data_IF_560112022639
#
_entry.id   IF_560112022639
#
_cell.length_a   1.000
_cell.length_b   1.000
_cell.length_c   1.000
_cell.angle_alpha   90.00
_cell.angle_beta   90.00
_cell.angle_gamma   90.00
#
_symmetry.space_group_name_H-M   'P 1'
#
loop_
_entity.id
_entity.type
_entity.pdbx_description
1 polymer ?
2 polymer ?
3 polymer ?
4 non-polymer ?
5 water ?
#
loop_
_entity_poly.entity_id
_entity_poly.type
_entity_poly.pdbx_seq_one_letter_code
_entity_poly.pdbx_strand_id
2 'polydeoxyribonucleotide' '(DA)(DG)(DA)(DT)(DT)(DG)(DT)(DG)(DT)(DA)(DT)(DT)(DG)(DA)(DG)(DA)' ?
3 'polydeoxyribonucleotide' '(DT)(DC)(DT)(DC)(DA)(DA)(DT)(DA)(DC)(DA)(DC)(DA)(DA)(DT)(DC)(DT)' ?
#
# COMPACT_ATOMS: atom_id res chain seq x y z
N UNK A 3 17.98 0.94 25.56
CA UNK A 3 18.08 2.29 24.95
C UNK A 3 16.70 2.64 24.41
N UNK A 4 16.34 3.93 24.43
CA UNK A 4 15.11 4.38 23.83
C UNK A 4 15.11 4.02 22.34
N UNK A 5 13.97 3.52 21.88
CA UNK A 5 13.75 3.17 20.48
C UNK A 5 13.50 4.42 19.65
N UNK A 6 14.15 4.49 18.47
CA UNK A 6 13.90 5.57 17.53
C UNK A 6 12.46 5.49 17.03
N UNK A 7 11.83 6.66 16.86
CA UNK A 7 10.48 6.73 16.26
C UNK A 7 10.18 8.17 15.86
N UNK A 8 9.62 8.34 14.66
CA UNK A 8 9.16 9.60 14.16
C UNK A 8 7.99 9.35 13.25
N UNK A 9 6.98 10.21 13.32
CA UNK A 9 5.91 10.29 12.31
C UNK A 9 6.31 11.25 11.20
N UNK A 10 6.02 10.86 9.97
CA UNK A 10 6.40 11.64 8.80
C UNK A 10 5.15 12.20 8.12
N UNK A 11 5.28 13.29 7.32
CA UNK A 11 4.15 13.88 6.62
C UNK A 11 3.79 13.11 5.36
N UNK A 12 3.46 11.85 5.57
CA UNK A 12 3.07 10.94 4.52
C UNK A 12 1.70 11.31 3.95
N UNK A 13 1.36 10.80 2.76
CA UNK A 13 0.05 11.08 2.20
C UNK A 13 -1.05 10.59 3.15
N UNK A 14 -2.23 11.23 3.13
CA UNK A 14 -3.30 10.93 4.07
C UNK A 14 -4.16 9.75 3.65
N UNK A 15 -3.50 8.66 3.27
CA UNK A 15 -4.13 7.37 2.97
C UNK A 15 -3.32 6.29 3.66
N UNK A 16 -4.00 5.25 4.11
CA UNK A 16 -3.25 4.17 4.74
C UNK A 16 -2.32 3.52 3.73
N UNK A 17 -1.23 2.95 4.25
CA UNK A 17 -0.39 2.14 3.37
C UNK A 17 -1.20 1.03 2.71
N UNK A 18 -2.12 0.42 3.47
CA UNK A 18 -2.97 -0.62 2.89
C UNK A 18 -3.68 -0.11 1.63
N UNK A 19 -4.30 1.07 1.73
CA UNK A 19 -5.07 1.62 0.64
C UNK A 19 -4.18 1.89 -0.58
N UNK A 20 -2.99 2.44 -0.34
CA UNK A 20 -2.10 2.79 -1.45
C UNK A 20 -1.59 1.54 -2.16
N UNK A 21 -1.22 0.51 -1.36
CA UNK A 21 -0.78 -0.76 -1.92
C UNK A 21 -1.91 -1.39 -2.74
N UNK A 22 -3.11 -1.43 -2.14
CA UNK A 22 -4.23 -2.04 -2.84
C UNK A 22 -4.53 -1.34 -4.14
N UNK A 23 -4.44 -0.01 -4.13
CA UNK A 23 -4.72 0.74 -5.33
C UNK A 23 -3.69 0.43 -6.44
N UNK A 24 -2.40 0.38 -6.12
CA UNK A 24 -1.41 0.09 -7.16
C UNK A 24 -1.57 -1.33 -7.68
N UNK A 25 -1.85 -2.31 -6.82
CA UNK A 25 -2.05 -3.66 -7.30
C UNK A 25 -3.28 -3.72 -8.20
N UNK A 26 -4.40 -3.16 -7.72
CA UNK A 26 -5.65 -3.30 -8.47
C UNK A 26 -5.61 -2.60 -9.80
N UNK A 27 -4.76 -1.59 -9.94
CA UNK A 27 -4.70 -0.86 -11.19
C UNK A 27 -3.52 -1.26 -12.06
N UNK A 28 -2.87 -2.37 -11.74
CA UNK A 28 -1.84 -2.96 -12.56
C UNK A 28 -2.49 -3.88 -13.59
N UNK A 29 -1.85 -4.09 -14.75
CA UNK A 29 -2.50 -4.86 -15.81
C UNK A 29 -2.89 -6.30 -15.40
N UNK A 30 -2.09 -6.96 -14.56
CA UNK A 30 -2.40 -8.33 -14.19
C UNK A 30 -2.98 -8.45 -12.78
N UNK A 31 -3.22 -7.30 -12.13
CA UNK A 31 -3.75 -7.30 -10.78
C UNK A 31 -2.85 -8.08 -9.83
N UNK A 32 -1.52 -8.01 -10.07
CA UNK A 32 -0.51 -8.62 -9.24
C UNK A 32 0.77 -7.90 -9.46
N UNK A 33 1.55 -7.73 -8.40
CA UNK A 33 2.84 -7.06 -8.47
C UNK A 33 3.77 -7.67 -7.45
N UNK A 34 5.05 -7.76 -7.81
CA UNK A 34 6.06 -8.13 -6.83
C UNK A 34 6.25 -6.98 -5.83
N UNK A 35 6.90 -7.26 -4.70
CA UNK A 35 7.25 -6.21 -3.77
C UNK A 35 8.06 -5.10 -4.45
N UNK A 36 9.03 -5.48 -5.26
CA UNK A 36 9.88 -4.52 -5.94
C UNK A 36 9.01 -3.58 -6.80
N UNK A 37 8.07 -4.17 -7.51
CA UNK A 37 7.19 -3.39 -8.38
C UNK A 37 6.26 -2.48 -7.54
N UNK A 38 5.74 -2.98 -6.42
CA UNK A 38 4.89 -2.19 -5.56
C UNK A 38 5.65 -0.97 -5.09
N UNK A 39 6.87 -1.18 -4.59
CA UNK A 39 7.65 -0.07 -4.08
C UNK A 39 7.86 0.96 -5.17
N UNK A 40 8.14 0.51 -6.40
CA UNK A 40 8.30 1.49 -7.47
C UNK A 40 7.01 2.26 -7.75
N UNK A 41 5.89 1.55 -7.83
CA UNK A 41 4.62 2.22 -8.14
C UNK A 41 4.16 3.15 -7.01
N UNK A 42 4.36 2.76 -5.75
CA UNK A 42 4.01 3.63 -4.64
C UNK A 42 4.75 4.94 -4.77
N UNK A 43 6.03 4.86 -5.18
CA UNK A 43 6.83 6.06 -5.30
C UNK A 43 6.26 7.05 -6.33
N UNK A 44 5.48 6.56 -7.28
CA UNK A 44 4.85 7.45 -8.27
C UNK A 44 3.64 8.21 -7.76
N UNK A 45 3.04 7.77 -6.67
CA UNK A 45 1.73 8.26 -6.29
C UNK A 45 1.81 9.65 -5.77
N UNK A 46 2.83 9.92 -4.92
CA UNK A 46 2.91 11.22 -4.26
C UNK A 46 4.37 11.65 -4.13
N UNK A 47 4.68 12.95 -4.20
CA UNK A 47 6.06 13.40 -4.07
C UNK A 47 6.75 13.02 -2.75
N UNK A 48 5.98 12.84 -1.68
CA UNK A 48 6.57 12.39 -0.43
C UNK A 48 7.46 11.17 -0.63
N UNK A 49 7.05 10.24 -1.50
CA UNK A 49 7.78 8.99 -1.68
C UNK A 49 9.04 9.13 -2.52
N UNK A 50 9.23 10.30 -3.10
CA UNK A 50 10.49 10.61 -3.76
C UNK A 50 11.43 11.32 -2.82
N UNK A 51 10.99 11.61 -1.60
CA UNK A 51 11.85 12.20 -0.59
C UNK A 51 12.90 11.26 -0.01
N UNK A 52 13.66 11.78 0.96
CA UNK A 52 14.81 11.07 1.46
C UNK A 52 14.50 10.08 2.60
N UNK A 53 13.32 10.19 3.19
CA UNK A 53 12.85 9.17 4.13
C UNK A 53 12.49 7.89 3.37
N UNK A 54 13.11 6.78 3.76
CA UNK A 54 12.95 5.51 3.06
C UNK A 54 12.26 4.42 3.86
N UNK A 55 11.93 4.73 5.10
CA UNK A 55 11.38 3.71 5.97
C UNK A 55 9.99 3.25 5.59
N UNK A 56 9.32 4.04 4.76
CA UNK A 56 8.03 3.63 4.21
C UNK A 56 8.15 2.31 3.43
N UNK A 57 9.33 2.03 2.93
CA UNK A 57 9.54 0.79 2.16
C UNK A 57 9.39 -0.42 3.06
N UNK A 58 9.87 -0.29 4.30
CA UNK A 58 9.71 -1.31 5.33
C UNK A 58 8.24 -1.39 5.74
N UNK A 59 7.60 -0.22 5.90
CA UNK A 59 6.19 -0.24 6.23
C UNK A 59 5.34 -0.96 5.19
N UNK A 60 5.67 -0.77 3.91
CA UNK A 60 4.91 -1.45 2.87
C UNK A 60 5.09 -2.99 3.01
N UNK A 61 6.33 -3.44 3.23
CA UNK A 61 6.58 -4.87 3.43
C UNK A 61 5.75 -5.38 4.61
N UNK A 62 5.77 -4.61 5.69
CA UNK A 62 5.00 -4.98 6.85
C UNK A 62 3.52 -5.17 6.53
N UNK A 63 2.96 -4.23 5.76
CA UNK A 63 1.54 -4.25 5.43
C UNK A 63 1.17 -5.51 4.64
N UNK A 64 2.03 -5.90 3.70
CA UNK A 64 1.73 -7.07 2.89
C UNK A 64 1.57 -8.32 3.73
N UNK A 65 2.42 -8.46 4.73
CA UNK A 65 2.33 -9.63 5.61
C UNK A 65 1.21 -9.49 6.63
N UNK A 66 1.02 -8.28 7.15
CA UNK A 66 0.15 -8.04 8.29
C UNK A 66 -1.33 -8.17 7.96
N UNK A 67 -1.74 -7.63 6.81
CA UNK A 67 -3.15 -7.59 6.44
C UNK A 67 -3.49 -8.79 5.57
N UNK A 68 -4.63 -9.41 5.88
CA UNK A 68 -5.08 -10.61 5.21
C UNK A 68 -5.53 -10.37 3.77
N UNK A 69 -5.87 -9.13 3.45
CA UNK A 69 -6.29 -8.78 2.10
C UNK A 69 -5.17 -8.93 1.06
N UNK A 70 -3.92 -8.93 1.49
CA UNK A 70 -2.79 -9.12 0.60
C UNK A 70 -2.38 -10.58 0.59
N UNK A 71 -2.40 -11.19 -0.59
CA UNK A 71 -2.20 -12.61 -0.76
C UNK A 71 -1.05 -12.84 -1.72
N UNK A 72 -0.09 -13.61 -1.24
CA UNK A 72 1.08 -13.95 -1.99
C UNK A 72 0.70 -14.99 -3.03
N UNK A 73 1.19 -14.79 -4.25
CA UNK A 73 1.06 -15.73 -5.36
C UNK A 73 2.47 -16.12 -5.79
N UNK A 74 2.75 -17.42 -5.77
CA UNK A 74 4.08 -17.90 -5.99
C UNK A 74 4.59 -17.53 -7.38
N UNK A 75 5.81 -17.01 -7.44
CA UNK A 75 6.55 -16.77 -8.70
C UNK A 75 6.75 -18.11 -9.43
N UNK A 76 7.00 -19.18 -8.66
CA UNK A 76 7.23 -20.51 -9.18
C UNK A 76 6.44 -21.48 -8.32
N UNK A 77 5.38 -22.13 -8.86
CA UNK A 77 4.56 -23.05 -8.06
C UNK A 77 5.35 -24.21 -7.44
N UNK A 78 6.46 -24.61 -8.06
CA UNK A 78 7.32 -25.66 -7.54
C UNK A 78 8.30 -25.18 -6.50
N UNK A 79 8.25 -23.88 -6.14
CA UNK A 79 9.10 -23.32 -5.07
C UNK A 79 8.22 -22.62 -4.05
N UNK A 80 7.52 -23.40 -3.21
CA UNK A 80 6.64 -22.80 -2.20
C UNK A 80 7.41 -21.95 -1.18
N UNK A 81 8.73 -22.16 -1.06
CA UNK A 81 9.56 -21.36 -0.19
C UNK A 81 10.36 -20.33 -0.95
N UNK A 82 10.06 -20.14 -2.24
CA UNK A 82 10.70 -19.11 -3.03
C UNK A 82 10.31 -17.71 -2.56
N UNK A 83 11.10 -16.72 -2.97
CA UNK A 83 10.86 -15.34 -2.60
C UNK A 83 10.77 -14.52 -3.88
N UNK A 84 10.48 -13.23 -3.74
CA UNK A 84 10.21 -12.40 -4.91
C UNK A 84 8.91 -12.77 -5.61
N UNK A 85 7.93 -13.18 -4.80
CA UNK A 85 6.63 -13.57 -5.31
C UNK A 85 5.79 -12.36 -5.69
N UNK A 86 4.67 -12.66 -6.36
CA UNK A 86 3.67 -11.65 -6.64
C UNK A 86 2.75 -11.50 -5.46
N UNK A 87 2.18 -10.30 -5.35
CA UNK A 87 1.15 -9.98 -4.38
C UNK A 87 -0.11 -9.55 -5.10
N UNK A 88 -1.26 -10.03 -4.59
CA UNK A 88 -2.57 -9.71 -5.07
C UNK A 88 -3.36 -9.13 -3.90
N UNK A 89 -4.51 -8.55 -4.22
CA UNK A 89 -5.44 -8.00 -3.22
C UNK A 89 -6.76 -8.71 -3.35
N UNK A 90 -7.30 -9.18 -2.23
CA UNK A 90 -8.65 -9.75 -2.18
C UNK A 90 -9.56 -8.70 -1.57
N UNK A 91 -10.33 -8.01 -2.43
CA UNK A 91 -11.05 -6.84 -1.94
C UNK A 91 -12.08 -7.20 -0.91
N UNK A 92 -12.58 -8.45 -0.92
CA UNK A 92 -13.56 -8.87 0.08
C UNK A 92 -12.98 -8.95 1.49
N UNK A 93 -11.66 -8.83 1.61
CA UNK A 93 -10.96 -8.88 2.90
C UNK A 93 -10.53 -7.48 3.35
N UNK A 94 -10.73 -6.44 2.54
CA UNK A 94 -10.24 -5.13 2.91
C UNK A 94 -11.18 -4.53 3.95
N UNK A 95 -10.66 -3.97 5.07
CA UNK A 95 -11.53 -3.20 5.94
C UNK A 95 -11.84 -1.85 5.28
N UNK A 96 -13.09 -1.66 4.90
CA UNK A 96 -13.51 -0.54 4.07
C UNK A 96 -13.05 0.82 4.57
N UNK A 97 -13.10 1.06 5.88
CA UNK A 97 -12.76 2.36 6.41
C UNK A 97 -11.27 2.72 6.25
N UNK A 98 -10.41 1.71 6.03
CA UNK A 98 -9.01 1.98 5.76
C UNK A 98 -8.76 2.53 4.36
N UNK A 99 -9.80 2.62 3.52
CA UNK A 99 -9.70 3.24 2.22
C UNK A 99 -10.07 4.70 2.17
N UNK A 100 -10.59 5.21 3.29
CA UNK A 100 -10.98 6.61 3.37
C UNK A 100 -9.76 7.48 3.54
N UNK A 101 -9.83 8.71 3.01
CA UNK A 101 -8.84 9.74 3.33
C UNK A 101 -8.78 9.88 4.85
N UNK A 102 -7.57 9.99 5.36
CA UNK A 102 -7.29 10.15 6.77
C UNK A 102 -7.35 11.62 7.12
N UNK A 103 -7.80 11.92 8.34
CA UNK A 103 -7.77 13.26 8.89
C UNK A 103 -6.46 13.52 9.61
N UNK A 104 -5.45 13.96 8.86
CA UNK A 104 -4.13 14.25 9.40
C UNK A 104 -3.77 15.69 9.08
N UNK A 105 -2.62 16.13 9.60
CA UNK A 105 -2.16 17.47 9.28
C UNK A 105 -1.98 17.65 7.78
N UNK A 106 -1.58 16.60 7.08
CA UNK A 106 -1.33 16.67 5.66
C UNK A 106 -2.64 16.93 4.91
N UNK A 107 -3.72 16.21 5.26
CA UNK A 107 -4.99 16.48 4.58
C UNK A 107 -5.58 17.82 4.98
N UNK A 108 -5.42 18.21 6.25
CA UNK A 108 -5.97 19.49 6.72
C UNK A 108 -5.28 20.67 6.04
N UNK A 109 -4.03 20.52 5.61
CA UNK A 109 -3.28 21.57 4.96
C UNK A 109 -3.92 21.93 3.63
N UNK A 110 -4.49 20.94 2.94
CA UNK A 110 -5.13 21.15 1.64
C UNK A 110 -6.06 20.00 1.27
N UNK A 111 -7.30 20.07 1.77
CA UNK A 111 -8.21 18.95 1.66
C UNK A 111 -8.50 18.60 0.20
N UNK A 112 -8.56 19.61 -0.67
CA UNK A 112 -9.14 19.50 -2.01
C UNK A 112 -8.23 18.87 -3.04
N UNK A 113 -6.97 18.60 -2.67
CA UNK A 113 -6.10 17.86 -3.57
C UNK A 113 -6.15 16.36 -3.30
N UNK A 114 -6.97 15.93 -2.35
CA UNK A 114 -7.00 14.53 -1.89
C UNK A 114 -8.43 14.01 -2.02
N UNK A 115 -8.64 12.98 -2.84
CA UNK A 115 -9.92 12.31 -2.91
C UNK A 115 -10.35 11.81 -1.52
N UNK A 116 -11.66 11.88 -1.25
CA UNK A 116 -12.18 11.49 0.05
C UNK A 116 -12.15 10.01 0.31
N UNK A 117 -12.10 9.20 -0.75
CA UNK A 117 -12.17 7.75 -0.57
C UNK A 117 -11.48 7.09 -1.77
N UNK A 118 -10.66 6.07 -1.50
CA UNK A 118 -10.03 5.34 -2.58
C UNK A 118 -10.80 4.09 -2.98
N UNK A 119 -11.87 3.73 -2.26
CA UNK A 119 -12.64 2.56 -2.61
C UNK A 119 -13.09 2.56 -4.08
N UNK A 120 -13.49 3.69 -4.71
CA UNK A 120 -13.88 3.70 -6.12
C UNK A 120 -12.80 3.23 -7.09
N UNK A 121 -11.53 3.26 -6.67
CA UNK A 121 -10.38 2.90 -7.52
C UNK A 121 -9.82 1.52 -7.17
N UNK A 122 -10.50 0.83 -6.24
CA UNK A 122 -10.04 -0.45 -5.75
C UNK A 122 -11.08 -1.52 -6.02
N UNK A 123 -12.32 -1.24 -5.62
CA UNK A 123 -13.47 -2.11 -5.89
C UNK A 123 -13.89 -1.94 -7.34
N UNK A 124 -14.24 -3.07 -8.01
CA UNK A 124 -14.72 -3.07 -9.40
C UNK A 124 -16.24 -2.99 -9.47
#
# INVERSE_FOLDING_TARGET
GGKKKNYQRYPKPPYSYLAMIAMVIQNSPEKKLTLSEILKEISTLFPFFKGNYKGWRDSVRHNLSSYDCFVKVLKDPGKPQGKGNFWTVEVNRIPLELLKRQNTAVSRQDETIFAQDLAPYIFQG
#
